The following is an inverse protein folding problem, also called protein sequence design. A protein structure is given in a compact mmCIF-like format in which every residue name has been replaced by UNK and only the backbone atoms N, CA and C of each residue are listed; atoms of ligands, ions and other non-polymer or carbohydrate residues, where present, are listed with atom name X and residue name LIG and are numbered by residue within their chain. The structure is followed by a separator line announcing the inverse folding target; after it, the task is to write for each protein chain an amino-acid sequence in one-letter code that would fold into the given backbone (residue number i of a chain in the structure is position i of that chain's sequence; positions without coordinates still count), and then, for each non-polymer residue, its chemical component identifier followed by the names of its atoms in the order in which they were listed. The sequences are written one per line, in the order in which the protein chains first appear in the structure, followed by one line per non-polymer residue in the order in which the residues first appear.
data_IF_653885620216
#
_entry.id   IF_653885620216
#
_cell.length_a   1.000
_cell.length_b   1.000
_cell.length_c   1.000
_cell.angle_alpha   90.00
_cell.angle_beta   90.00
_cell.angle_gamma   90.00
#
_symmetry.space_group_name_H-M   'P 1'
#
loop_
_entity.id
_entity.type
_entity.pdbx_description
1 polymer ?
#
# COMPACT_ATOMS: atom_id res chain seq x y z
N UNK A 1 -13.90 2.87 -14.10
CA UNK A 1 -13.67 2.45 -15.70
C UNK A 1 -12.88 1.17 -15.84
N UNK A 2 -13.96 0.02 -16.11
CA UNK A 2 -13.55 -1.23 -16.60
C UNK A 2 -12.25 -1.49 -17.44
N UNK A 3 -12.32 -0.78 -18.90
CA UNK A 3 -11.27 -0.53 -19.38
C UNK A 3 -9.81 0.22 -19.01
N UNK A 4 -9.87 0.43 -17.57
CA UNK A 4 -8.60 0.78 -17.47
C UNK A 4 -7.70 0.29 -16.30
N UNK A 5 -6.52 0.12 -16.69
CA UNK A 5 -5.50 -0.34 -15.15
C UNK A 5 -5.86 0.20 -14.24
N UNK A 6 -5.62 0.03 -13.03
CA UNK A 6 -5.87 0.36 -11.62
C UNK A 6 -4.81 0.35 -10.84
N UNK A 7 -4.21 1.68 -10.75
CA UNK A 7 -2.51 1.84 -10.36
C UNK A 7 -3.37 2.19 -8.35
N UNK A 8 -3.15 1.63 -7.61
CA UNK A 8 -3.78 1.51 -6.01
C UNK A 8 -2.71 2.48 -5.25
N UNK A 9 -2.65 3.69 -5.07
CA UNK A 9 -1.23 4.15 -3.66
C UNK A 9 -2.38 4.05 -2.84
N UNK A 10 -1.48 3.40 -1.92
CA UNK A 10 -2.13 3.50 -0.20
C UNK A 10 -1.42 4.16 0.54
N UNK A 11 -1.70 5.40 0.96
CA UNK A 11 -1.11 6.91 1.19
C UNK A 11 -0.75 6.40 2.82
N UNK A 12 0.24 7.22 3.51
CA UNK A 12 0.57 7.25 4.63
C UNK A 12 -0.16 8.89 5.50
N UNK A 13 -0.84 9.09 4.55
CA UNK A 13 -1.80 10.87 5.04
C UNK A 13 -0.62 12.03 4.16
N UNK A 14 0.15 12.09 3.79
CA UNK A 14 0.75 13.13 3.27
C UNK A 14 1.58 13.86 4.25
N UNK A 15 1.38 13.19 5.41
CA UNK A 15 2.22 14.42 6.34
C UNK A 15 4.26 14.13 6.43
N UNK A 16 4.49 13.25 5.75
CA UNK A 16 5.59 12.84 6.02
C UNK A 16 6.47 13.32 4.75
N UNK A 17 7.08 14.21 4.71
CA UNK A 17 7.21 14.78 3.83
C UNK A 17 8.56 14.30 3.08
N UNK A 18 9.68 13.59 4.20
CA UNK A 18 10.87 12.20 3.83
C UNK A 18 10.02 11.66 2.71
N UNK A 19 8.91 11.09 3.16
CA UNK A 19 8.36 10.14 2.02
C UNK A 19 8.35 10.36 0.42
N UNK A 20 8.14 11.64 0.69
CA UNK A 20 7.89 11.81 -1.17
C UNK A 20 6.45 12.09 -1.70
N UNK A 21 5.74 11.49 -0.74
CA UNK A 21 4.10 10.87 -1.17
C UNK A 21 3.50 11.73 -2.21
N UNK A 22 3.82 13.07 -2.04
CA UNK A 22 3.18 14.01 -2.87
C UNK A 22 3.88 14.11 -4.32
N UNK A 23 4.85 13.91 -4.36
CA UNK A 23 6.21 13.85 -5.77
C UNK A 23 5.52 12.61 -6.58
N UNK A 24 5.78 11.48 -5.60
CA UNK A 24 5.27 10.05 -6.22
C UNK A 24 3.86 10.17 -7.32
N UNK A 25 2.44 10.52 -6.28
CA UNK A 25 1.56 10.75 -6.97
C UNK A 25 1.42 11.69 -8.21
N UNK A 26 2.03 12.73 -7.59
CA UNK A 26 2.38 13.98 -9.01
C UNK A 26 2.68 13.22 -10.43
N UNK A 27 4.05 12.59 -9.99
CA UNK A 27 4.36 11.90 -11.12
C UNK A 27 3.53 10.96 -11.85
N UNK A 28 2.67 10.02 -10.86
CA UNK A 28 1.41 9.25 -11.53
C UNK A 28 0.41 9.79 -12.34
N UNK A 29 -0.08 10.80 -11.75
CA UNK A 29 -0.78 11.75 -12.35
C UNK A 29 -0.06 12.02 -13.65
N UNK A 30 1.04 13.05 -13.87
CA UNK A 30 0.97 13.71 -14.93
C UNK A 30 1.52 12.38 -15.89
N UNK A 31 2.03 11.34 -15.66
CA UNK A 31 2.11 9.95 -16.72
C UNK A 31 0.58 9.54 -17.20
N UNK A 32 -0.45 9.59 -15.96
CA UNK A 32 -1.58 9.16 -16.77
C UNK A 32 -2.10 9.85 -18.10
N UNK A 33 -2.23 11.41 -17.13
CA UNK A 33 -2.58 12.57 -17.87
C UNK A 33 -1.64 12.46 -19.39
N UNK A 34 -0.61 12.36 -19.55
CA UNK A 34 0.57 12.51 -20.81
C UNK A 34 -0.34 11.05 -21.47
N UNK A 35 -0.71 10.18 -21.25
CA UNK A 35 -0.84 8.27 -21.54
C UNK A 35 0.00 7.74 -21.61
N UNK A 36 1.71 8.26 -20.83
CA UNK A 36 2.93 7.86 -20.83
C UNK A 36 2.96 6.25 -20.42
N UNK A 37 1.89 5.76 -19.90
CA UNK A 37 1.51 4.33 -19.41
C UNK A 37 1.52 3.47 -20.38
N UNK A 38 1.79 2.14 -20.14
CA UNK A 38 1.71 0.99 -21.73
C UNK A 38 0.01 0.96 -21.72
N UNK A 39 -0.79 1.20 -21.01
CA UNK A 39 -2.27 0.89 -20.24
C UNK A 39 -2.59 2.23 -20.25
N UNK A 40 -3.96 2.36 -20.37
CA UNK A 40 -4.68 3.31 -19.75
C UNK A 40 -5.15 3.32 -18.73
N UNK A 41 -4.45 3.96 -17.82
CA UNK A 41 -4.45 3.83 -16.16
C UNK A 41 -5.72 4.82 -15.62
N UNK A 42 -5.96 4.55 -14.33
CA UNK A 42 -6.31 5.28 -13.05
C UNK A 42 -5.59 4.64 -11.81
N UNK A 43 -5.65 6.03 -11.33
CA UNK A 43 -5.44 6.21 -10.07
C UNK A 43 -6.26 6.34 -8.92
N UNK A 44 -5.83 5.64 -8.00
CA UNK A 44 -6.84 5.11 -6.88
C UNK A 44 -5.98 5.67 -5.58
N UNK A 45 -6.32 6.73 -4.66
CA UNK A 45 -5.74 6.98 -3.31
C UNK A 45 -6.07 6.76 -2.52
N UNK A 46 -6.00 5.62 -1.84
CA UNK A 46 -6.68 5.72 -0.36
C UNK A 46 -5.89 5.70 0.72
N UNK A 47 -6.56 6.38 1.48
CA UNK A 47 -6.28 7.43 2.25
C UNK A 47 -5.90 6.11 3.91
N UNK A 48 -5.24 6.56 4.77
CA UNK A 48 -4.58 6.38 5.74
C UNK A 48 -5.94 6.64 7.14
N UNK A 49 -6.53 5.54 7.41
CA UNK A 49 -8.13 6.09 8.34
C UNK A 49 -7.39 6.46 9.79
N UNK A 50 -6.35 6.35 9.92
CA UNK A 50 -5.87 7.01 11.32
C UNK A 50 -4.94 8.22 11.75
N UNK A 51 -4.36 8.42 9.92
CA UNK A 51 -3.32 9.74 10.26
C UNK A 51 -3.66 11.32 10.12
N UNK A 52 -4.74 10.73 9.21
CA UNK A 52 -5.37 11.98 8.21
C UNK A 52 -5.85 13.61 8.81
N UNK A 53 -4.75 14.10 8.97
CA UNK A 53 -5.10 15.50 9.54
C UNK A 53 -5.66 16.64 8.41
N UNK A 54 -5.32 16.47 7.09
CA UNK A 54 -5.61 16.71 5.86
C UNK A 54 -5.79 15.53 5.24
N UNK A 55 -7.05 15.67 4.52
CA UNK A 55 -7.53 14.43 3.65
C UNK A 55 -6.52 14.63 2.37
N UNK A 56 -6.05 13.25 1.89
CA UNK A 56 -5.05 13.66 0.39
C UNK A 56 -6.01 14.21 -0.90
N UNK A 57 -7.00 14.53 -0.25
CA UNK A 57 -7.98 15.39 -1.70
C UNK A 57 -7.68 16.37 -1.19
N UNK A 58 -7.59 16.71 0.09
CA UNK A 58 -7.48 18.06 -0.15
C UNK A 58 -5.73 18.91 -0.42
N UNK A 59 -5.00 18.19 -0.66
CA UNK A 59 -3.65 17.98 -0.50
C UNK A 59 -3.68 17.93 -2.22
N UNK A 60 -4.38 17.15 -2.64
CA UNK A 60 -3.51 16.94 -3.56
C UNK A 60 -4.87 17.72 -5.18
N UNK A 61 -5.98 17.55 -4.79
CA UNK A 61 -7.17 18.23 -5.47
C UNK A 61 -7.54 17.57 -6.28
N UNK A 62 -8.77 17.75 -6.57
CA UNK A 62 -9.92 16.73 -7.64
C UNK A 62 -8.73 16.89 -9.13
N UNK A 63 -8.45 15.41 -9.42
CA UNK A 63 -7.72 15.55 -10.31
C UNK A 63 -8.44 14.63 -11.80
N UNK A 64 -8.22 14.35 -13.35
CA UNK A 64 -8.78 13.68 -14.17
C UNK A 64 -8.78 12.25 -13.49
N UNK A 65 -9.09 11.26 -13.57
CA UNK A 65 -8.94 9.67 -13.68
C UNK A 65 -7.83 9.52 -12.17
N UNK A 66 -8.54 10.08 -11.28
CA UNK A 66 -7.92 10.03 -10.31
C UNK A 66 -8.96 9.79 -8.88
N UNK A 67 -9.07 8.62 -8.33
CA UNK A 67 -10.17 8.42 -6.91
C UNK A 67 -9.59 8.34 -6.01
N UNK A 68 -10.66 9.26 -4.54
CA UNK A 68 -9.83 9.04 -3.77
C UNK A 68 -10.99 7.98 -2.73
N UNK A 69 -10.40 7.03 -2.69
CA UNK A 69 -10.55 6.27 -1.56
C UNK A 69 -10.40 6.56 -0.45
N UNK A 70 -11.70 6.97 0.69
CA UNK A 70 -11.79 7.11 1.78
C UNK A 70 -12.10 6.08 2.93
N UNK A 71 -11.23 5.90 4.04
CA UNK A 71 -12.10 4.28 4.78
C UNK A 71 -13.17 5.20 5.47
N UNK A 72 -13.82 4.70 5.97
CA UNK A 72 -15.02 4.70 7.17
C UNK A 72 -14.50 4.52 8.49
N UNK A 73 -14.41 6.26 8.57
CA UNK A 73 -13.85 6.29 10.31
C UNK A 73 -15.24 6.81 11.16
N UNK A 74 -15.89 6.02 12.02
CA UNK A 74 -16.37 6.47 13.26
C UNK A 74 -15.85 7.05 14.42
N UNK A 75 -16.45 8.60 14.65
CA UNK A 75 -15.78 9.39 15.87
C UNK A 75 -16.58 8.23 16.98
N UNK A 76 -15.56 8.41 18.14
CA UNK A 76 -16.08 8.04 18.94
C UNK A 76 -16.55 9.27 20.02
N UNK A 77 -18.00 9.04 20.51
CA UNK A 77 -18.09 10.29 21.34
C UNK A 77 -17.35 10.09 22.63
N UNK A 78 -16.35 10.86 23.02
CA UNK A 78 -15.85 11.48 24.14
C UNK A 78 -14.42 10.59 24.38
N UNK A 79 -13.90 10.18 23.00
CA UNK A 79 -12.64 10.07 23.12
C UNK A 79 -11.47 11.29 22.33
N UNK A 80 -10.43 11.30 23.45
CA UNK A 80 -9.42 12.07 22.63
C UNK A 80 -8.93 11.09 21.39
N UNK A 81 -9.23 10.44 20.91
CA UNK A 81 -9.06 9.46 19.17
C UNK A 81 -9.45 9.78 18.15
N UNK A 82 -9.16 10.96 17.93
CA UNK A 82 -9.89 11.77 16.48
C UNK A 82 -10.27 10.64 15.26
N UNK A 83 -9.86 10.00 14.95
CA UNK A 83 -10.51 8.85 14.11
C UNK A 83 -10.18 7.59 14.48
N UNK A 84 -11.41 6.36 14.99
CA UNK A 84 -11.38 5.24 14.76
C UNK A 84 -11.86 4.50 13.23
N UNK A 85 -10.91 3.65 12.55
CA UNK A 85 -11.24 2.72 11.48
C UNK A 85 -12.39 2.22 11.86
N UNK A 86 -13.47 2.04 10.82
CA UNK A 86 -14.76 1.01 11.20
C UNK A 86 -14.24 -0.41 10.44
N UNK A 87 -13.78 -0.96 11.54
CA UNK A 87 -13.75 -2.68 11.01
C UNK A 87 -15.03 -3.35 11.03
N UNK A 88 -15.98 -2.39 9.97
CA UNK A 88 -16.53 -3.76 10.19
C UNK A 88 -16.86 -4.84 8.77
N UNK A 89 -17.67 -5.64 8.80
CA UNK A 89 -17.48 -6.49 7.66
C UNK A 89 -17.66 -5.80 6.06
N UNK A 90 -17.99 -4.80 5.72
CA UNK A 90 -18.27 -4.19 4.89
C UNK A 90 -16.95 -3.12 4.19
N UNK A 91 -16.27 -2.54 5.36
CA UNK A 91 -14.81 -1.76 5.47
C UNK A 91 -14.23 -2.92 5.08
N UNK A 92 -14.27 -4.26 5.10
CA UNK A 92 -13.06 -5.26 4.91
C UNK A 92 -13.49 -5.73 3.33
N UNK A 93 -14.94 -5.97 2.94
CA UNK A 93 -14.66 -6.14 1.85
C UNK A 93 -14.46 -5.16 0.97
N UNK A 94 -14.98 -4.18 1.06
CA UNK A 94 -14.30 -2.88 0.21
C UNK A 94 -13.05 -2.96 0.16
N UNK A 95 -12.25 -2.78 0.95
CA UNK A 95 -10.63 -3.41 1.02
C UNK A 95 -10.10 -4.51 0.13
N UNK A 96 -10.60 -5.41 0.50
CA UNK A 96 -10.47 -6.66 -0.27
C UNK A 96 -10.46 -7.04 -1.62
N UNK A 97 -11.79 -5.79 -1.99
CA UNK A 97 -11.75 -5.81 -3.42
C UNK A 97 -10.95 -4.57 -4.23
N UNK A 98 -11.05 -3.74 -3.62
CA UNK A 98 -9.87 -2.51 -3.63
C UNK A 98 -8.40 -2.97 -4.29
N UNK A 99 -8.01 -3.77 -3.57
CA UNK A 99 -7.00 -4.83 -3.86
C UNK A 99 -6.97 -6.21 -4.93
N UNK A 100 -8.17 -6.73 -4.61
CA UNK A 100 -8.03 -7.83 -5.69
C UNK A 100 -8.09 -7.21 -7.00
N UNK A 101 -8.94 -5.76 -7.57
CA UNK A 101 -9.18 -5.42 -8.57
C UNK A 101 -7.82 -4.23 -9.15
N UNK A 102 -7.02 -4.04 -7.93
CA UNK A 102 -5.20 -3.65 -8.66
C UNK A 102 -4.92 -3.86 -9.47
N UNK A 103 -4.18 -3.49 -10.27
CA UNK A 103 -3.10 -4.02 -11.38
C UNK A 103 -1.92 -3.65 -10.46
N UNK A 104 -2.10 -2.98 -10.18
CA UNK A 104 -0.57 -2.28 -9.40
C UNK A 104 -0.97 -1.82 -7.96
N UNK A 105 -0.13 -1.74 -7.22
CA UNK A 105 -0.22 -1.28 -5.47
C UNK A 105 1.01 -0.55 -5.34
N UNK A 106 1.23 0.29 -4.81
CA UNK A 106 1.84 1.17 -4.00
C UNK A 106 1.61 1.26 -2.70
N UNK A 107 2.72 1.31 -1.71
CA UNK A 107 2.93 1.68 -0.46
C UNK A 107 4.32 1.53 0.25
N UNK A 108 4.45 1.72 1.56
CA UNK A 108 5.96 2.29 2.17
C UNK A 108 5.86 1.04 3.23
N UNK A 109 5.89 -0.37 2.82
CA UNK A 109 6.43 -1.30 3.34
C UNK A 109 5.46 -1.27 4.84
N UNK A 110 3.92 -1.14 4.37
CA UNK A 110 3.28 -1.11 5.67
C UNK A 110 2.33 -2.87 5.68
N UNK A 111 1.62 -3.54 6.89
CA UNK A 111 1.35 -4.92 6.69
C UNK A 111 0.02 -5.03 4.90
N UNK A 112 -0.20 -4.02 4.56
CA UNK A 112 -1.33 -3.82 3.74
C UNK A 112 -0.33 -4.59 2.24
N UNK A 113 1.14 -4.60 2.12
CA UNK A 113 1.82 -5.53 1.27
C UNK A 113 1.45 -7.33 1.57
N UNK A 114 1.10 -7.71 2.72
CA UNK A 114 0.87 -9.07 2.76
C UNK A 114 -0.67 -9.39 2.16
N UNK A 115 -1.42 -8.23 2.74
CA UNK A 115 -2.57 -8.44 1.86
C UNK A 115 -2.84 -8.26 0.42
N UNK A 116 -2.14 -7.57 -0.29
CA UNK A 116 -1.79 -7.53 -1.60
C UNK A 116 -1.37 -8.52 -2.43
N UNK A 117 -0.24 -9.21 -1.89
CA UNK A 117 -0.01 -10.55 -1.68
C UNK A 117 -0.70 -11.59 -1.61
N UNK A 118 -1.56 -11.52 -0.85
CA UNK A 118 -2.60 -12.88 -0.70
C UNK A 118 -3.64 -13.15 -2.03
N UNK A 119 -3.27 -11.88 -2.95
CA UNK A 119 -4.07 -11.90 -4.82
C UNK A 119 -2.92 -11.93 -5.39
N UNK A 120 -1.83 -12.21 -5.60
CA UNK A 120 -0.71 -12.12 -6.19
C UNK A 120 -0.48 -10.78 -6.75
N UNK A 121 -0.63 -9.52 -6.25
CA UNK A 121 -0.87 -8.10 -7.05
C UNK A 121 0.35 -7.56 -7.18
N UNK A 122 1.03 -7.44 -8.21
CA UNK A 122 2.81 -6.80 -7.89
C UNK A 122 2.74 -5.70 -7.16
N UNK A 123 3.61 -5.15 -6.14
CA UNK A 123 3.87 -4.59 -5.46
C UNK A 123 4.39 -3.78 -5.27
N UNK A 124 5.03 -2.06 -5.34
CA UNK A 124 5.63 -1.49 -5.72
C UNK A 124 5.89 -0.62 -3.99
N UNK A 125 7.33 -0.55 -3.60
CA UNK A 125 7.98 0.11 -2.43
C UNK A 125 8.78 1.10 -2.52
N UNK A 126 7.97 2.82 -3.10
CA UNK A 126 8.49 4.05 -3.47
C UNK A 126 9.43 4.16 -2.53
N UNK A 127 10.61 3.71 -1.95
CA UNK A 127 11.01 4.06 -0.98
C UNK A 127 12.75 4.21 -1.25
N UNK A 128 12.71 5.63 -1.40
CA UNK A 128 14.00 5.95 -1.85
C UNK A 128 15.08 6.93 -0.60
N UNK A 129 16.39 7.12 -1.20
CA UNK A 129 17.21 7.67 -0.20
C UNK A 129 16.06 9.17 0.15
N UNK A 130 16.47 9.42 1.43
CA UNK A 130 16.11 10.80 1.41
C UNK A 130 17.11 11.90 0.78
N UNK A 131 16.39 12.93 0.67
CA UNK A 131 16.25 14.76 0.43
C UNK A 131 17.79 14.77 1.16
N UNK A 132 18.88 15.26 1.03
CA UNK A 132 19.98 15.58 1.70
C UNK A 132 19.24 16.68 3.35
N UNK A 133 18.33 17.39 2.57
CA UNK A 133 17.69 18.47 3.59
C UNK A 133 16.79 18.01 4.47
N UNK A 134 16.39 15.98 4.46
CA UNK A 134 15.73 15.75 5.30
C UNK A 134 16.53 14.35 6.20
N UNK A 135 18.01 14.38 6.05
CA UNK A 135 19.12 13.44 6.67
C UNK A 135 19.02 13.45 8.23
N UNK A 136 18.63 14.47 8.46
CA UNK A 136 19.44 14.66 9.97
C UNK A 136 17.50 14.52 10.73
N UNK A 137 16.65 14.11 10.04
CA UNK A 137 15.37 14.07 10.88
C UNK A 137 15.81 12.41 11.46
N UNK A 138 15.22 12.39 12.64
CA UNK A 138 15.78 11.21 13.27
C UNK A 138 14.72 9.56 13.22
N UNK A 139 13.95 10.05 12.00
CA UNK A 139 12.74 9.17 11.70
C UNK A 139 12.95 9.13 9.72
N UNK A 140 13.47 10.24 9.80
CA UNK A 140 13.21 10.51 8.17
C UNK A 140 14.56 10.27 7.15
N UNK A 141 15.04 9.17 7.75
CA UNK A 141 15.93 8.17 6.58
C UNK A 141 14.94 6.48 6.03
N UNK A 142 14.41 6.78 4.96
CA UNK A 142 13.78 5.93 3.97
C UNK A 142 14.36 4.63 4.12
N UNK A 143 15.52 4.66 4.03
CA UNK A 143 16.85 3.59 4.05
C UNK A 143 16.40 2.18 5.41
N UNK A 144 16.16 3.57 6.45
CA UNK A 144 16.00 2.91 8.03
C UNK A 144 14.94 1.68 7.70
N UNK A 145 13.93 2.38 7.02
CA UNK A 145 12.68 1.42 6.87
C UNK A 145 13.16 -0.48 6.22
N UNK A 146 13.89 -0.19 5.21
CA UNK A 146 14.36 -1.35 4.73
C UNK A 146 15.25 -2.06 5.68
N UNK A 147 15.13 -1.90 7.10
CA UNK A 147 16.39 -2.23 7.85
C UNK A 147 15.64 -2.80 8.84
N UNK A 148 14.17 -2.93 9.12
CA UNK A 148 13.82 -3.36 10.09
C UNK A 148 13.60 -4.60 10.18
N UNK A 149 13.90 -5.48 10.93
CA UNK A 149 13.92 -7.14 11.04
C UNK A 149 12.57 -7.65 10.24
N UNK A 150 11.60 -7.44 11.00
CA UNK A 150 10.51 -7.58 10.31
C UNK A 150 10.32 -8.09 8.56
N UNK A 151 10.59 -6.92 7.99
CA UNK A 151 10.57 -6.56 6.52
C UNK A 151 11.59 -7.37 5.72
N UNK A 152 12.69 -8.03 6.37
CA UNK A 152 13.73 -8.63 6.10
C UNK A 152 13.34 -10.18 4.99
N UNK A 153 12.01 -10.45 5.87
CA UNK A 153 11.97 -11.96 5.48
C UNK A 153 10.96 -11.77 3.98
N UNK A 154 10.51 -10.67 3.61
CA UNK A 154 9.54 -10.02 2.72
C UNK A 154 11.10 -9.36 1.66
N UNK A 155 11.36 -9.25 1.97
CA UNK A 155 12.53 -8.55 1.53
C UNK A 155 13.68 -8.88 0.31
N UNK A 156 14.32 -10.35 1.05
CA UNK A 156 14.59 -11.63 0.79
C UNK A 156 14.13 -12.17 0.00
N UNK A 157 13.43 -12.26 -0.35
CA UNK A 157 12.66 -13.13 -1.44
C UNK A 157 12.54 -12.52 -2.71
N UNK A 158 12.45 -11.02 -2.47
CA UNK A 158 12.40 -10.05 -4.33
C UNK A 158 11.45 -10.02 -4.70
N UNK A 159 10.25 -10.38 -3.57
CA UNK A 159 8.80 -10.41 -4.12
C UNK A 159 7.92 -8.83 -4.55
N UNK A 160 9.16 -8.09 -3.94
CA UNK A 160 8.85 -6.39 -4.06
C UNK A 160 9.27 -5.88 -4.75
N UNK A 161 9.16 -4.65 -5.33
CA UNK A 161 9.78 -3.94 -6.34
C UNK A 161 10.43 -2.13 -5.57
N UNK A 162 11.23 -2.36 -5.39
CA UNK A 162 11.96 -0.76 -4.79
C UNK A 162 12.62 0.10 -5.94
N UNK A 163 12.28 1.06 -6.33
CA UNK A 163 12.73 2.03 -7.60
C UNK A 163 13.94 2.32 -6.46
N UNK A 164 15.03 2.93 -7.20
CA UNK A 164 16.39 3.50 -6.29
C UNK A 164 15.75 5.06 -6.54
N UNK A 165 15.22 5.81 -7.43
CA UNK A 165 14.92 6.97 -7.74
C UNK A 165 13.52 7.16 -8.48
N UNK A 166 12.62 8.29 -8.40
CA UNK A 166 11.58 8.71 -8.94
C UNK A 166 11.19 8.00 -10.02
N UNK A 167 12.40 8.70 -11.35
CA UNK A 167 12.24 7.96 -12.72
C UNK A 167 11.98 6.88 -12.57
N UNK A 168 12.29 5.60 -11.83
CA UNK A 168 12.67 4.27 -12.05
C UNK A 168 11.02 3.88 -11.36
N UNK A 169 10.26 4.42 -10.93
CA UNK A 169 8.88 4.74 -10.54
C UNK A 169 8.02 4.10 -11.58
N UNK A 170 7.98 4.74 -12.46
CA UNK A 170 7.20 4.91 -13.87
C UNK A 170 7.41 3.92 -14.33
N UNK A 171 9.11 3.00 -15.08
CA UNK A 171 9.29 2.16 -15.63
C UNK A 171 8.90 0.82 -14.81
N UNK A 172 8.50 0.96 -13.18
CA UNK A 172 8.74 -0.77 -12.26
C UNK A 172 7.09 -0.86 -12.82
N UNK A 173 5.94 0.48 -12.56
CA UNK A 173 4.59 0.40 -13.16
C UNK A 173 4.17 -0.31 -13.91
N UNK A 174 5.03 0.30 -15.06
CA UNK A 174 4.68 0.11 -16.56
C UNK A 174 5.70 -1.89 -16.75
N UNK A 175 6.15 -2.24 -16.19
CA UNK A 175 6.36 -3.55 -15.84
C UNK A 175 5.62 -4.61 -15.53
N UNK A 176 5.47 -3.85 -14.22
CA UNK A 176 3.96 -4.67 -13.61
C UNK A 176 2.69 -4.43 -14.30
N UNK A 177 2.63 -3.43 -15.00
CA UNK A 177 1.22 -3.45 -15.91
C UNK A 177 1.55 -4.33 -16.87
N UNK A 178 3.04 -4.45 -17.68
CA UNK A 178 2.80 -5.44 -19.05
C UNK A 178 3.01 -7.08 -18.28
N UNK A 179 3.95 -7.14 -17.68
CA UNK A 179 4.01 -8.36 -16.89
C UNK A 179 3.53 -8.75 -15.52
N UNK A 180 2.54 -8.59 -15.25
CA UNK A 180 2.34 -8.88 -13.88
C UNK A 180 2.39 -10.08 -12.90
N UNK A 181 2.66 -11.35 -13.78
CA UNK A 181 3.02 -12.43 -13.22
C UNK A 181 5.09 -12.66 -13.15
N UNK A 182 5.40 -11.68 -12.96
CA UNK A 182 6.75 -11.71 -13.60
C UNK A 182 7.76 -11.99 -12.04
N UNK A 183 6.80 -11.54 -10.56
CA UNK A 183 7.10 -11.56 -9.36
C UNK A 183 6.33 -12.45 -8.73
N UNK A 184 5.27 -13.05 -9.48
CA UNK A 184 4.31 -14.43 -8.57
C UNK A 184 4.96 -15.13 -7.96
N UNK A 185 6.09 -16.01 -8.55
CA UNK A 185 6.50 -16.85 -7.52
C UNK A 185 7.64 -16.22 -6.21
N UNK A 186 8.41 -15.20 -6.09
CA UNK A 186 9.01 -14.84 -4.96
C UNK A 186 7.75 -14.19 -4.07
N UNK A 187 6.29 -13.81 -4.39
CA UNK A 187 5.09 -13.37 -4.10
C UNK A 187 4.44 -14.55 -3.38
N UNK A 188 4.58 -15.60 -3.90
CA UNK A 188 4.01 -17.25 -3.42
C UNK A 188 4.76 -17.49 -1.88
N UNK A 189 6.16 -17.53 -2.20
CA UNK A 189 7.14 -17.66 -1.14
C UNK A 189 6.49 -16.76 0.06
N UNK A 190 6.29 -15.20 -0.33
CA UNK A 190 6.03 -14.67 0.61
C UNK A 190 4.58 -15.17 1.44
N UNK A 191 3.70 -15.21 0.55
CA UNK A 191 2.44 -15.53 0.87
C UNK A 191 2.04 -17.13 1.56
N UNK A 192 2.86 -18.19 1.61
CA UNK A 192 3.34 -19.06 2.07
C UNK A 192 3.97 -18.89 3.55
N UNK A 193 5.08 -17.79 3.60
CA UNK A 193 5.38 -17.79 5.23
C UNK A 193 4.48 -16.95 5.69
N UNK A 194 3.43 -16.20 5.48
CA UNK A 194 3.24 -15.17 6.69
C UNK A 194 0.93 -15.43 6.38
N UNK A 195 0.95 -16.26 5.29
CA UNK A 195 -0.83 -16.71 5.50
C UNK A 195 -0.65 -17.87 4.91
N UNK A 196 -0.07 -19.06 5.84
CA UNK A 196 0.15 -20.31 5.15
C UNK A 196 -1.58 -21.35 5.56
N UNK A 197 -2.67 -21.08 6.53
CA UNK A 197 -3.99 -20.69 6.04
C UNK A 197 -5.05 -20.10 5.59
N UNK A 198 -5.55 -20.80 4.55
CA UNK A 198 -6.50 -20.13 4.12
C UNK A 198 -8.58 -20.06 3.91
N UNK A 199 -8.17 -21.54 5.20
CA UNK A 199 -9.34 -22.10 5.48
C UNK A 199 -10.24 -21.15 6.11
N UNK A 200 -9.69 -19.80 6.33
CA UNK A 200 -11.10 -18.66 7.46
C UNK A 200 -10.58 -19.04 8.68
N UNK A 201 -10.18 -20.20 9.29
CA UNK A 201 -10.52 -20.79 10.99
C UNK A 201 -8.71 -20.07 11.68
N UNK A 202 -8.67 -18.97 11.60
CA UNK A 202 -7.34 -18.22 12.14
C UNK A 202 -7.89 -18.32 13.72
N UNK A 203 -9.04 -17.31 13.45
CA UNK A 203 -9.74 -17.42 14.94
C UNK A 203 -10.31 -18.78 16.08
N UNK A 204 -10.79 -19.33 14.97
CA UNK A 204 -10.82 -21.11 15.96
C UNK A 204 -8.89 -21.54 16.47
N UNK A 205 -8.13 -21.67 15.25
CA UNK A 205 -6.94 -21.97 15.63
C UNK A 205 -6.07 -21.39 17.23
N UNK A 206 -6.49 -19.58 17.22
CA UNK A 206 -6.45 -19.12 18.37
C UNK A 206 -7.29 -19.50 19.94
N UNK A 207 -8.50 -19.64 19.57
CA UNK A 207 -9.09 -20.13 20.48
C UNK A 207 -9.02 -21.39 21.49
N UNK A 208 -8.56 -22.56 20.60
CA UNK A 208 -8.08 -24.04 20.70
C UNK A 208 -6.80 -23.51 21.39
N UNK A 209 -5.58 -23.02 21.04
CA UNK A 209 -4.33 -22.35 22.03
C UNK A 209 -4.80 -21.68 23.02
N UNK A 210 -5.91 -20.68 23.34
CA UNK A 210 -5.68 -20.10 24.57
C UNK A 210 -6.32 -20.92 25.22
N UNK A 211 -7.42 -21.89 25.22
CA UNK A 211 -8.17 -22.88 25.72
C UNK A 211 -6.97 -24.40 26.21
N UNK A 212 -6.43 -24.48 25.20
CA UNK A 212 -4.97 -25.65 26.19
C UNK A 212 -3.78 -24.76 27.23
N UNK A 213 -3.88 -23.64 27.30
CA UNK A 213 -3.36 -22.53 27.61
C UNK A 213 -3.63 -22.29 29.61
N UNK A 214 -5.38 -22.67 29.65
CA UNK A 214 -5.81 -22.50 30.85
C UNK A 214 -6.54 -23.60 31.06
N UNK A 215 -6.07 -24.81 30.73
CA UNK A 215 -6.49 -26.59 31.15
C UNK A 215 -5.72 -26.92 31.53
#
# INVERSE_FOLDING_TARGET
DPDRAIITYISRGLIYPHYRERENIEIIINTINKGEFIKNSQLVIRENAGVCRSSCHDVIGARPNVVFDVPDVSHRPNSNEKNIWNKDVSSIYHLSNLLKYSDVILNFGSTITLDSIYFDIPTIWPIYPPEKKYSKIKYGNIPFVLKWGYLQPILNTGGIDIPREPKDLIQLINSSLENPKSLSKPRMQIKEMYCPFRDGKAGLRIAKIIESMIA
#
